data_IF_718243851598
#
_entry.id   IF_718243851598
#
_cell.length_a   1.000
_cell.length_b   1.000
_cell.length_c   1.000
_cell.angle_alpha   90.00
_cell.angle_beta   90.00
_cell.angle_gamma   90.00
#
_symmetry.space_group_name_H-M   'P 1'
#
loop_
_entity.id
_entity.type
_entity.pdbx_description
1 polymer ?
#
# COMPACT_ATOMS: atom_id res chain seq x y z
N UNK A 1 0.44 -8.93 11.90
CA UNK A 1 -0.59 -9.79 11.46
C UNK A 1 -1.40 -10.88 12.39
N UNK A 2 -2.44 -10.24 12.55
CA UNK A 2 -3.41 -10.63 13.73
C UNK A 2 -3.64 -12.13 13.63
N UNK A 3 -3.21 -13.13 13.99
CA UNK A 3 -2.93 -14.33 14.22
C UNK A 3 -4.69 -14.98 14.70
N UNK A 4 -5.28 -15.68 14.04
CA UNK A 4 -6.82 -16.20 14.58
C UNK A 4 -6.61 -17.09 15.70
N UNK A 5 -7.24 -16.70 17.26
CA UNK A 5 -7.16 -17.85 17.95
C UNK A 5 -8.01 -19.06 17.91
N UNK A 6 -7.65 -20.11 17.04
CA UNK A 6 -8.39 -21.19 16.68
C UNK A 6 -9.09 -21.36 17.83
N UNK A 7 -8.75 -21.60 19.31
CA UNK A 7 -9.04 -21.99 20.55
C UNK A 7 -9.99 -20.88 20.93
N UNK A 8 -10.01 -19.76 21.10
CA UNK A 8 -10.83 -18.96 20.94
C UNK A 8 -11.94 -18.84 19.85
N UNK A 9 -11.98 -19.22 18.74
CA UNK A 9 -12.65 -19.08 17.92
C UNK A 9 -13.91 -20.04 17.99
N UNK A 10 -13.00 -21.56 18.29
CA UNK A 10 -14.06 -22.28 18.38
C UNK A 10 -15.29 -22.62 19.69
N UNK A 11 -14.20 -21.62 20.58
CA UNK A 11 -15.21 -21.57 21.94
C UNK A 11 -16.42 -20.85 21.71
N UNK A 12 -16.03 -19.62 21.11
CA UNK A 12 -17.25 -18.48 20.60
C UNK A 12 -18.59 -19.31 19.89
N UNK A 13 -17.92 -20.50 18.56
CA UNK A 13 -19.02 -21.18 17.90
C UNK A 13 -19.74 -21.99 18.69
N UNK A 14 -18.90 -23.04 19.26
CA UNK A 14 -19.75 -23.71 20.51
C UNK A 14 -20.16 -23.13 21.93
N UNK A 15 -20.33 -21.98 21.54
CA UNK A 15 -21.03 -20.88 22.72
C UNK A 15 -22.42 -20.34 22.07
N UNK A 16 -22.20 -20.19 20.46
CA UNK A 16 -23.38 -19.95 19.58
C UNK A 16 -24.01 -21.05 19.63
N UNK A 17 -24.02 -22.28 19.66
CA UNK A 17 -24.85 -23.76 19.63
C UNK A 17 -24.33 -24.35 18.57
N UNK A 18 -22.71 -24.29 17.42
CA UNK A 18 -22.40 -25.24 17.06
C UNK A 18 -22.18 -26.41 17.82
N UNK A 19 -21.91 -27.36 17.12
CA UNK A 19 -21.01 -28.73 17.55
C UNK A 19 -19.44 -28.40 17.85
N UNK A 20 -18.95 -28.88 18.31
CA UNK A 20 -17.49 -28.50 18.24
C UNK A 20 -16.63 -29.29 16.79
N UNK A 21 -17.43 -30.21 16.19
CA UNK A 21 -16.82 -30.67 15.02
C UNK A 21 -16.71 -29.83 13.99
N UNK A 22 -18.29 -28.77 14.01
CA UNK A 22 -18.93 -27.94 12.93
C UNK A 22 -17.53 -26.55 13.27
N UNK A 23 -17.78 -26.05 14.60
CA UNK A 23 -16.67 -25.19 15.07
C UNK A 23 -15.06 -25.33 14.48
N UNK A 24 -14.40 -26.35 14.41
CA UNK A 24 -13.21 -27.01 14.26
C UNK A 24 -13.50 -26.30 12.74
N UNK A 25 -14.53 -27.29 12.35
CA UNK A 25 -14.25 -27.41 10.38
C UNK A 25 -14.52 -25.91 9.75
N UNK A 26 -15.02 -24.96 10.38
CA UNK A 26 -15.33 -23.51 9.82
C UNK A 26 -14.26 -22.84 10.16
N UNK A 27 -13.42 -23.39 11.67
CA UNK A 27 -11.84 -22.11 11.35
C UNK A 27 -10.73 -22.68 10.90
N UNK A 28 -11.16 -23.98 10.54
CA UNK A 28 -9.92 -24.84 9.41
C UNK A 28 -10.06 -24.03 7.94
N UNK A 29 -11.47 -23.89 7.61
CA UNK A 29 -11.81 -23.08 6.24
C UNK A 29 -11.09 -21.58 6.04
N UNK A 30 -11.58 -21.05 7.56
CA UNK A 30 -11.19 -19.71 7.80
C UNK A 30 -10.09 -19.99 7.85
N UNK A 31 -8.88 -20.41 8.36
CA UNK A 31 -7.56 -20.61 8.73
C UNK A 31 -6.66 -21.01 7.41
N UNK A 32 -7.40 -21.73 6.43
CA UNK A 32 -6.92 -22.10 4.82
C UNK A 32 -7.07 -20.60 4.30
N UNK A 33 -7.97 -20.03 4.01
CA UNK A 33 -8.27 -19.07 3.33
C UNK A 33 -7.60 -17.61 3.67
N UNK A 34 -6.88 -17.57 5.12
CA UNK A 34 -6.61 -16.77 5.16
C UNK A 34 -5.01 -16.61 4.60
N UNK A 35 -4.39 -17.49 3.68
CA UNK A 35 -3.04 -17.09 3.25
C UNK A 35 -3.57 -16.23 2.28
N UNK A 36 -4.38 -15.76 1.82
CA UNK A 36 -4.97 -15.46 0.17
C UNK A 36 -5.28 -14.50 0.67
N UNK A 37 -6.27 -14.15 1.71
CA UNK A 37 -7.12 -12.98 2.23
C UNK A 37 -6.57 -11.74 2.63
N UNK A 38 -6.43 -10.84 1.12
CA UNK A 38 -6.02 -9.37 1.47
C UNK A 38 -6.79 -8.84 2.34
N UNK A 39 -6.63 -8.06 2.94
CA UNK A 39 -7.72 -7.77 3.62
C UNK A 39 -7.94 -6.09 3.94
N UNK A 40 -9.03 -5.43 3.63
CA UNK A 40 -9.17 -4.27 3.67
C UNK A 40 -8.09 -3.45 4.32
N UNK A 41 -7.15 -3.43 5.57
CA UNK A 41 -6.45 -2.60 5.79
C UNK A 41 -4.90 -2.84 5.50
N UNK A 42 -5.21 -4.29 4.82
CA UNK A 42 -3.73 -4.14 4.00
C UNK A 42 -3.96 -3.41 2.64
N UNK A 43 -4.96 -3.41 1.91
CA UNK A 43 -5.18 -2.53 0.73
C UNK A 43 -4.64 -1.24 1.10
N UNK A 44 -5.73 -0.59 2.02
CA UNK A 44 -5.31 0.61 2.32
C UNK A 44 -4.17 1.11 2.92
N UNK A 45 -3.37 0.44 3.48
CA UNK A 45 -1.85 0.38 3.69
C UNK A 45 -1.15 0.59 2.46
N UNK A 46 -0.98 -0.15 1.54
CA UNK A 46 -0.68 -0.17 0.35
C UNK A 46 -1.12 0.79 -0.84
N UNK A 47 -2.47 1.41 -0.70
CA UNK A 47 -2.49 2.49 -1.17
C UNK A 47 -1.89 3.36 -0.79
N UNK A 48 -2.09 3.96 0.40
CA UNK A 48 -1.37 5.02 0.86
C UNK A 48 -0.09 4.93 0.54
N UNK A 49 0.87 3.77 0.79
CA UNK A 49 1.97 3.60 0.12
C UNK A 49 2.25 4.22 -1.03
N UNK A 50 1.33 3.82 -2.07
CA UNK A 50 1.57 3.72 -3.74
C UNK A 50 1.21 5.48 -3.96
N UNK A 51 0.33 6.56 -3.00
CA UNK A 51 -0.02 7.75 -3.46
C UNK A 51 1.66 8.55 -3.05
N UNK A 52 2.11 7.84 -1.43
CA UNK A 52 3.26 8.52 -1.36
C UNK A 52 4.40 8.23 -2.43
N UNK A 53 4.74 7.12 -2.92
CA UNK A 53 5.39 6.85 -3.95
C UNK A 53 5.06 7.77 -4.97
N UNK A 54 3.82 8.12 -5.78
CA UNK A 54 3.08 8.74 -7.22
C UNK A 54 3.96 10.13 -6.64
N UNK A 55 3.72 10.59 -4.83
CA UNK A 55 3.81 12.14 -5.21
C UNK A 55 5.52 12.43 -5.03
N UNK A 56 6.19 11.46 -4.41
CA UNK A 56 7.75 11.83 -4.25
C UNK A 56 8.53 11.74 -5.89
N UNK A 57 7.40 10.80 -6.43
CA UNK A 57 8.50 10.56 -7.88
C UNK A 57 7.81 11.66 -8.94
N UNK A 58 6.69 12.85 -8.42
CA UNK A 58 5.91 13.65 -9.15
C UNK A 58 6.77 15.18 -8.79
N UNK A 59 7.05 15.39 -7.74
CA UNK A 59 8.04 15.86 -6.94
C UNK A 59 9.43 15.95 -7.31
N UNK A 60 10.16 14.71 -7.33
CA UNK A 60 10.99 14.67 -8.04
C UNK A 60 11.50 15.03 -9.92
N UNK A 61 10.15 14.71 -10.42
CA UNK A 61 10.15 15.39 -11.56
C UNK A 61 10.28 16.59 -11.94
N UNK A 62 9.21 17.36 -11.28
CA UNK A 62 8.88 18.83 -10.67
C UNK A 62 10.08 19.40 -11.13
N UNK A 63 11.06 19.04 -10.13
CA UNK A 63 12.22 19.42 -9.71
C UNK A 63 13.08 19.29 -10.28
N UNK A 64 13.41 18.45 -11.22
CA UNK A 64 14.36 18.11 -12.58
C UNK A 64 13.84 19.33 -13.87
N UNK A 65 12.43 19.28 -14.14
CA UNK A 65 12.14 20.18 -14.59
C UNK A 65 11.97 21.49 -14.53
N UNK A 66 12.08 22.30 -13.31
CA UNK A 66 12.13 23.15 -12.91
C UNK A 66 14.00 23.90 -13.40
N UNK A 67 15.11 22.60 -12.95
CA UNK A 67 16.35 22.88 -13.17
C UNK A 67 16.77 23.18 -14.37
N UNK A 68 16.05 22.65 -15.16
CA UNK A 68 16.19 22.38 -16.78
C UNK A 68 15.68 23.31 -17.77
N UNK A 69 14.63 24.11 -17.29
CA UNK A 69 14.39 25.45 -17.51
C UNK A 69 15.10 26.72 -17.04
N UNK A 70 15.65 26.04 -15.80
CA UNK A 70 16.47 27.54 -15.21
C UNK A 70 17.91 27.42 -16.16
N UNK A 71 18.25 26.34 -16.13
CA UNK A 71 19.64 25.93 -17.26
C UNK A 71 19.66 26.14 -18.76
N UNK A 72 18.36 26.06 -19.54
CA UNK A 72 17.79 26.77 -20.79
C UNK A 72 17.78 28.14 -20.25
N UNK A 73 17.10 28.85 -19.44
CA UNK A 73 17.32 30.38 -19.85
C UNK A 73 18.62 30.88 -19.41
N UNK A 74 19.31 30.34 -18.83
CA UNK A 74 20.70 31.39 -18.33
C UNK A 74 21.58 30.81 -19.56
N UNK A 75 21.74 29.38 -20.62
CA UNK A 75 22.22 29.21 -21.70
C UNK A 75 21.83 30.69 -22.67
N UNK A 76 20.41 30.60 -22.97
CA UNK A 76 19.86 31.82 -23.62
C UNK A 76 20.23 32.87 -23.30
N UNK A 77 20.20 33.67 -22.30
CA UNK A 77 21.17 35.03 -21.61
C UNK A 77 22.48 35.12 -22.36
N UNK A 78 23.23 33.66 -21.88
CA UNK A 78 24.78 33.84 -22.42
C UNK A 78 24.28 33.84 -23.89
N UNK A 79 23.94 33.52 -24.32
CA UNK A 79 23.77 33.96 -26.14
C UNK A 79 23.63 35.11 -26.26
N UNK A 80 22.43 35.97 -25.52
CA UNK A 80 22.51 37.30 -26.22
C UNK A 80 23.75 38.05 -25.72
N UNK A 81 24.49 37.76 -25.05
CA UNK A 81 25.98 38.68 -24.59
C UNK A 81 26.98 38.61 -25.64
N UNK A 82 26.65 37.65 -26.39
CA UNK A 82 27.99 37.53 -27.62
C UNK A 82 27.56 38.15 -28.79
N UNK A 83 28.51 39.24 -28.71
CA UNK A 83 27.81 40.65 -29.78
C UNK A 83 28.24 39.46 -31.18
N UNK A 84 27.37 39.71 -31.61
CA UNK A 84 27.37 39.37 -33.56
C UNK A 84 28.94 39.83 -34.04
#
# INVERSE_FOLDING_TARGET
MAVLDTHKAIKILTGAGFDETQAEALVDIVGAERGELVTKADLRTELQALELRIEKRFHQVTIQLVLLFVALAGVLAALEFIPR
#
